data_IF_934821693675
#
_entry.id   IF_934821693675
#
_cell.length_a   1.000
_cell.length_b   1.000
_cell.length_c   1.000
_cell.angle_alpha   90.00
_cell.angle_beta   90.00
_cell.angle_gamma   90.00
#
_symmetry.space_group_name_H-M   'P 1'
#
loop_
_entity.id
_entity.type
_entity.pdbx_description
1 polymer ?
#
# COMPACT_ATOMS: atom_id res chain seq x y z
N UNK A 1 14.18 0.69 -5.83
CA UNK A 1 13.62 1.99 -6.33
C UNK A 1 13.94 3.04 -5.31
N UNK A 2 13.53 2.93 -4.44
CA UNK A 2 14.02 4.40 -3.26
C UNK A 2 15.99 4.71 -3.46
N UNK A 3 16.41 4.05 -3.41
CA UNK A 3 17.67 4.25 -3.06
C UNK A 3 18.90 3.58 -3.67
N UNK A 4 18.28 3.21 -5.43
CA UNK A 4 19.26 2.62 -6.45
C UNK A 4 20.25 3.79 -7.15
N UNK A 5 21.38 3.14 -7.25
CA UNK A 5 22.11 3.74 -7.59
C UNK A 5 22.32 4.72 -8.62
N UNK A 6 21.49 4.53 -9.60
CA UNK A 6 21.52 4.79 -11.00
C UNK A 6 19.78 5.80 -11.02
N UNK A 7 19.07 5.30 -10.26
CA UNK A 7 18.06 5.72 -10.49
C UNK A 7 16.91 6.46 -9.09
N UNK A 8 17.55 5.85 -7.98
CA UNK A 8 17.06 6.06 -6.82
C UNK A 8 17.37 7.73 -6.10
N UNK A 9 16.66 8.35 -5.80
CA UNK A 9 16.22 9.25 -5.49
C UNK A 9 17.07 9.38 -3.75
N UNK A 10 17.50 8.93 -2.86
CA UNK A 10 18.39 8.26 -1.69
C UNK A 10 19.58 7.57 -2.21
N UNK A 11 20.22 8.28 -3.11
CA UNK A 11 21.26 7.31 -3.55
C UNK A 11 22.34 6.89 -2.36
N UNK A 12 22.72 7.68 -1.42
CA UNK A 12 23.43 7.68 -0.28
C UNK A 12 23.01 7.23 0.74
N UNK A 13 21.39 6.67 1.31
CA UNK A 13 21.04 6.14 1.96
C UNK A 13 21.37 4.56 2.43
N UNK A 14 21.68 4.81 3.52
CA UNK A 14 21.67 3.12 4.54
C UNK A 14 20.10 2.30 4.07
N UNK A 15 20.32 1.15 3.87
CA UNK A 15 19.15 0.17 3.13
C UNK A 15 18.82 -1.00 4.97
N UNK A 16 18.27 -1.04 5.28
CA UNK A 16 17.58 -1.91 5.94
C UNK A 16 16.39 -2.30 5.64
N UNK A 17 16.47 -3.76 5.55
CA UNK A 17 15.53 -4.54 4.86
C UNK A 17 15.02 -5.60 6.33
N UNK A 18 13.70 -5.69 6.68
CA UNK A 18 12.72 -5.69 6.95
C UNK A 18 12.00 -6.95 6.79
N UNK A 19 12.57 -8.28 6.77
CA UNK A 19 11.33 -9.19 6.38
C UNK A 19 10.06 -9.88 7.74
N UNK A 20 8.75 -9.27 7.09
CA UNK A 20 7.70 -9.46 7.77
C UNK A 20 7.00 -10.87 8.01
N UNK A 21 7.46 -11.84 6.89
CA UNK A 21 6.69 -13.02 6.80
C UNK A 21 7.66 -13.96 6.03
N UNK A 22 7.48 -14.90 6.15
CA UNK A 22 7.80 -16.21 5.21
C UNK A 22 9.40 -16.26 5.63
N UNK A 23 9.94 -17.24 5.00
CA UNK A 23 11.32 -17.57 4.53
C UNK A 23 11.88 -17.44 3.14
N UNK A 24 13.04 -16.48 3.26
CA UNK A 24 13.65 -16.44 1.54
C UNK A 24 13.74 -17.40 0.87
N UNK A 25 13.24 -17.88 -0.45
CA UNK A 25 13.34 -18.71 -1.63
C UNK A 25 12.39 -20.54 -1.41
N UNK A 26 11.86 -20.01 0.29
CA UNK A 26 10.52 -21.12 0.52
C UNK A 26 8.62 -20.78 0.20
N UNK A 27 8.65 -19.53 -0.31
CA UNK A 27 7.74 -18.98 -0.10
C UNK A 27 7.10 -18.40 1.43
N UNK A 28 5.80 -18.68 1.17
CA UNK A 28 5.28 -17.54 2.72
C UNK A 28 4.70 -18.66 3.78
N UNK A 29 5.62 -20.14 3.65
CA UNK A 29 5.61 -20.95 5.07
C UNK A 29 6.51 -20.52 5.97
N UNK A 30 7.07 -19.74 6.57
CA UNK A 30 7.77 -19.61 7.48
C UNK A 30 7.23 -18.77 8.21
N UNK A 31 7.55 -18.85 9.68
CA UNK A 31 7.29 -17.67 10.68
C UNK A 31 8.26 -16.69 10.72
N UNK A 32 7.10 -15.54 10.46
CA UNK A 32 8.18 -14.59 10.33
C UNK A 32 7.84 -13.50 11.63
N UNK A 33 8.65 -12.53 11.95
CA UNK A 33 8.46 -12.12 13.36
C UNK A 33 7.27 -10.64 13.01
N UNK A 34 6.52 -10.92 14.14
CA UNK A 34 5.20 -10.25 14.52
C UNK A 34 5.34 -8.86 14.01
N UNK A 35 4.49 -8.42 13.60
CA UNK A 35 4.15 -6.93 12.81
C UNK A 35 4.87 -5.96 14.34
N UNK A 36 4.55 -6.37 15.10
CA UNK A 36 4.64 -5.36 16.61
C UNK A 36 6.14 -5.42 17.02
N UNK A 37 6.97 -6.84 17.07
CA UNK A 37 8.39 -6.62 17.11
C UNK A 37 9.17 -5.91 16.21
N UNK A 38 8.45 -6.22 14.68
CA UNK A 38 9.48 -5.30 13.75
C UNK A 38 9.27 -3.97 13.55
N UNK A 39 7.80 -3.15 14.56
CA UNK A 39 8.16 -1.61 14.61
C UNK A 39 8.63 -1.29 15.63
N UNK A 40 8.83 -2.54 16.88
CA UNK A 40 9.44 -2.30 17.59
C UNK A 40 11.14 -2.20 17.76
N UNK A 41 11.15 -3.05 16.43
CA UNK A 41 13.03 -2.78 16.54
C UNK A 41 13.62 -1.80 15.46
N UNK A 42 12.20 -1.67 14.83
CA UNK A 42 12.70 -0.24 13.88
C UNK A 42 12.73 0.97 14.65
N UNK A 43 11.56 1.06 15.63
CA UNK A 43 11.87 1.68 16.90
C UNK A 43 13.58 2.22 17.43
N UNK A 44 13.86 0.44 18.07
CA UNK A 44 15.09 0.40 18.30
C UNK A 44 16.16 0.99 17.58
N UNK A 45 16.19 0.63 16.33
CA UNK A 45 17.59 0.79 15.33
C UNK A 45 17.07 2.24 15.62
N UNK A 46 16.11 3.12 15.29
CA UNK A 46 16.38 4.67 15.13
C UNK A 46 16.59 5.60 16.36
N UNK A 47 16.55 5.10 17.85
CA UNK A 47 17.12 5.10 19.01
C UNK A 47 18.17 4.88 19.26
N UNK A 48 18.64 4.25 18.67
CA UNK A 48 20.17 3.53 18.71
C UNK A 48 21.28 4.23 18.51
N UNK A 49 20.52 5.12 17.13
CA UNK A 49 22.13 6.10 16.26
C UNK A 49 22.78 6.48 16.85
N UNK A 50 23.74 6.27 16.67
CA UNK A 50 24.95 7.13 17.01
C UNK A 50 26.18 7.09 16.26
N UNK A 51 27.28 8.36 16.30
CA UNK A 51 28.22 8.42 15.64
C UNK A 51 28.26 9.24 14.60
N UNK A 52 28.33 8.97 13.17
CA UNK A 52 28.36 9.35 11.69
C UNK A 52 26.48 9.33 11.50
N UNK A 53 25.77 8.37 12.20
CA UNK A 53 24.57 8.13 11.74
C UNK A 53 23.75 8.75 13.01
N UNK A 54 23.90 9.52 13.63
CA UNK A 54 23.56 10.25 14.67
C UNK A 54 22.48 11.48 13.90
N UNK A 55 21.49 11.70 14.52
CA UNK A 55 20.86 12.67 13.60
C UNK A 55 20.19 12.38 12.40
N UNK A 56 20.66 11.16 11.90
CA UNK A 56 20.37 10.94 10.27
C UNK A 56 18.99 10.84 10.54
N UNK A 57 17.66 11.07 10.07
CA UNK A 57 16.53 10.44 9.30
C UNK A 57 16.56 9.29 9.58
N UNK A 58 15.12 8.90 9.81
CA UNK A 58 14.46 6.66 9.70
C UNK A 58 13.45 7.45 8.49
N UNK A 59 13.29 6.92 7.46
CA UNK A 59 12.34 6.56 6.08
C UNK A 59 11.96 5.06 6.40
N UNK A 60 10.42 4.66 6.81
CA UNK A 60 10.26 3.71 6.33
C UNK A 60 9.17 3.60 5.24
N UNK A 61 9.54 2.67 4.40
CA UNK A 61 8.33 2.81 3.33
C UNK A 61 8.06 1.19 3.69
N UNK A 62 6.36 1.18 3.57
CA UNK A 62 5.22 0.26 3.88
C UNK A 62 4.72 -0.05 2.52
N UNK A 63 5.17 -1.48 1.21
CA UNK A 63 4.53 -1.41 0.32
C UNK A 63 2.96 -2.90 0.64
N UNK A 64 3.03 -2.73 1.73
CA UNK A 64 2.13 -4.17 2.10
C UNK A 64 0.99 -3.50 2.23
N UNK A 65 -0.84 -4.31 3.03
CA UNK A 65 -1.61 -3.56 3.84
C UNK A 65 -2.67 -4.76 3.63
N UNK A 66 -3.34 -4.73 4.65
CA UNK A 66 -4.61 -5.65 5.12
C UNK A 66 -6.02 -5.41 4.40
N UNK A 67 -6.24 -6.86 3.95
CA UNK A 67 -7.61 -6.74 2.73
C UNK A 67 -8.03 -8.22 3.25
N UNK A 68 -9.76 -7.75 3.44
CA UNK A 68 -10.53 -9.16 3.60
C UNK A 68 -10.98 -9.72 2.27
N UNK A 69 -11.18 -10.98 2.14
CA UNK A 69 -10.83 -11.38 0.33
C UNK A 69 -12.39 -12.31 0.86
N UNK A 70 -13.13 -12.04 -0.28
CA UNK A 70 -14.53 -12.58 -0.29
C UNK A 70 -14.75 -13.02 -1.41
N UNK A 71 -15.70 -13.84 -2.17
CA UNK A 71 -16.12 -14.65 -2.67
C UNK A 71 -17.72 -14.33 -3.45
N UNK A 72 -18.34 -13.33 -2.87
CA UNK A 72 -19.54 -13.07 -2.99
C UNK A 72 -19.27 -11.91 -2.89
N UNK A 73 -20.37 -11.31 -3.94
CA UNK A 73 -20.97 -9.52 -3.67
C UNK A 73 -21.65 -9.17 -2.66
N UNK A 74 -21.29 -7.82 -2.32
CA UNK A 74 -22.42 -7.27 -1.23
C UNK A 74 -23.92 -8.09 -1.01
N UNK A 75 -24.58 -8.51 0.10
CA UNK A 75 -25.63 -8.67 0.11
C UNK A 75 -26.82 -7.17 0.53
N UNK A 76 -25.99 -6.48 1.29
CA UNK A 76 -26.10 -5.15 1.60
C UNK A 76 -25.02 -4.36 2.12
N UNK A 77 -25.13 -2.98 1.41
CA UNK A 77 -24.51 -1.78 2.14
C UNK A 77 -25.46 -0.73 2.78
N UNK A 78 -24.57 0.01 3.52
CA UNK A 78 -24.67 1.03 4.33
C UNK A 78 -23.93 2.22 3.85
N UNK A 79 -24.40 2.90 2.76
CA UNK A 79 -24.06 4.40 2.39
C UNK A 79 -24.63 5.33 2.72
N UNK A 80 -23.56 6.45 3.58
CA UNK A 80 -23.53 7.29 3.93
C UNK A 80 -24.93 7.65 4.89
N UNK A 81 -24.79 6.11 5.98
CA UNK A 81 -26.06 6.24 6.54
C UNK A 81 -27.95 5.12 6.33
N UNK A 82 -27.59 5.33 4.93
CA UNK A 82 -28.91 4.75 4.24
C UNK A 82 -28.28 3.01 3.74
N UNK A 83 -29.57 2.36 4.05
CA UNK A 83 -29.48 1.10 3.94
C UNK A 83 -29.60 0.88 2.23
N UNK A 84 -29.05 -0.05 1.25
CA UNK A 84 -28.84 -0.33 0.28
C UNK A 84 -29.09 -2.28 0.38
N UNK A 85 -29.75 -2.49 -0.54
CA UNK A 85 -29.79 -4.22 -0.76
C UNK A 85 -31.09 -4.72 -2.17
N UNK A 86 -30.78 -5.77 -2.23
CA UNK A 86 -31.32 -6.71 -3.53
C UNK A 86 -30.73 -5.77 -5.04
N UNK A 87 -32.46 -5.08 -5.56
CA UNK A 87 -32.12 -4.00 -6.75
C UNK A 87 -30.95 -3.44 -6.84
N UNK A 88 -31.10 -2.84 -5.62
CA UNK A 88 -30.22 -1.74 -5.58
C UNK A 88 -28.68 -2.04 -5.65
N UNK A 89 -28.17 -3.10 -5.49
CA UNK A 89 -26.71 -3.58 -5.15
C UNK A 89 -26.75 -4.95 -5.92
N UNK A 90 -27.25 -5.30 -6.67
CA UNK A 90 -26.96 -6.78 -7.48
C UNK A 90 -26.22 -7.22 -8.44
N UNK A 91 -26.19 -5.64 -9.37
CA UNK A 91 -24.76 -5.78 -9.72
C UNK A 91 -23.48 -4.90 -9.40
N UNK A 92 -22.55 -5.14 -10.16
CA UNK A 92 -20.90 -4.40 -9.98
C UNK A 92 -21.31 -2.84 -10.18
N UNK A 93 -21.99 -2.63 -11.14
CA UNK A 93 -22.41 -1.27 -11.78
C UNK A 93 -23.17 -0.80 -10.84
N UNK A 94 -24.20 -0.69 -10.11
CA UNK A 94 -24.39 -0.79 -9.13
C UNK A 94 -24.16 -0.47 -7.68
N UNK A 95 -22.96 -1.27 -7.83
CA UNK A 95 -22.29 -1.31 -6.58
C UNK A 95 -21.04 0.15 -6.34
N UNK A 96 -20.80 0.63 -7.46
CA UNK A 96 -20.09 1.62 -7.74
C UNK A 96 -20.73 3.04 -7.52
N UNK A 97 -22.02 3.24 -7.88
CA UNK A 97 -23.01 4.29 -7.45
C UNK A 97 -22.62 4.61 -5.84
N UNK A 98 -22.47 3.68 -5.13
CA UNK A 98 -22.42 3.96 -3.80
C UNK A 98 -20.98 3.86 -3.34
N UNK A 99 -20.21 3.75 -4.31
CA UNK A 99 -18.19 3.75 -4.17
C UNK A 99 -17.75 2.79 -3.62
N UNK A 100 -18.42 1.26 -4.07
CA UNK A 100 -18.07 0.07 -3.60
C UNK A 100 -17.31 0.02 -4.82
N UNK A 101 -16.07 0.05 -4.78
CA UNK A 101 -15.53 -0.52 -6.23
C UNK A 101 -14.85 -1.99 -5.96
N UNK A 102 -15.43 -2.98 -6.22
CA UNK A 102 -14.75 -3.98 -7.14
C UNK A 102 -14.23 -4.00 -8.36
N UNK A 103 -13.18 -5.07 -8.33
CA UNK A 103 -12.29 -4.88 -9.51
C UNK A 103 -13.53 -5.48 -10.70
N UNK A 104 -13.92 -5.02 -12.04
CA UNK A 104 -14.00 -6.01 -12.93
C UNK A 104 -13.69 -7.56 -13.15
N UNK A 105 -14.77 -8.42 -12.70
CA UNK A 105 -14.94 -9.67 -13.21
C UNK A 105 -13.63 -10.73 -12.26
N UNK A 106 -13.14 -9.72 -11.01
CA UNK A 106 -12.29 -10.74 -10.36
C UNK A 106 -13.20 -11.32 -8.93
N UNK A 107 -13.55 -12.75 -8.70
CA UNK A 107 -13.41 -13.05 -7.66
C UNK A 107 -12.06 -14.09 -7.75
N UNK A 108 -11.58 -13.46 -6.19
CA UNK A 108 -11.85 -13.29 -5.08
C UNK A 108 -12.13 -11.65 -5.16
N UNK A 109 -13.40 -11.16 -4.33
CA UNK A 109 -12.95 -9.44 -4.36
C UNK A 109 -12.29 -9.15 -2.86
N UNK A 110 -11.40 -8.32 -3.08
CA UNK A 110 -10.33 -7.81 -1.50
C UNK A 110 -11.12 -6.14 -1.48
N UNK A 111 -11.80 -6.03 -0.27
CA UNK A 111 -11.69 -5.06 0.17
C UNK A 111 -11.07 -4.64 1.32
N UNK A 112 -10.45 -3.26 1.52
CA UNK A 112 -9.43 -2.55 2.53
C UNK A 112 -9.50 -3.12 3.89
N UNK A 113 -8.84 -3.41 4.67
CA UNK A 113 -9.25 -3.71 6.42
C UNK A 113 -8.34 -3.12 7.28
N UNK A 114 -9.16 -2.41 8.24
CA UNK A 114 -8.30 -1.51 9.25
C UNK A 114 -7.25 -2.87 10.21
N UNK A 115 -6.53 -2.46 11.45
CA UNK A 115 -6.40 -2.98 12.27
C UNK A 115 -5.67 -1.94 13.04
N UNK A 116 -6.43 -1.86 13.97
CA UNK A 116 -5.92 -0.80 15.46
C UNK A 116 -4.97 -0.74 16.07
N UNK A 117 -4.02 -2.13 16.02
CA UNK A 117 -2.98 -2.27 16.66
C UNK A 117 -1.65 -1.89 16.06
N UNK A 118 -2.27 -2.40 14.55
CA UNK A 118 -0.87 -2.38 13.56
C UNK A 118 -0.73 -0.44 13.39
N UNK A 119 -1.77 0.11 13.08
CA UNK A 119 -1.98 2.04 12.94
C UNK A 119 -1.65 2.09 14.38
N UNK A 120 -1.85 1.79 15.41
CA UNK A 120 -0.91 2.24 16.66
C UNK A 120 0.29 2.32 16.76
N UNK A 121 1.16 1.28 16.25
CA UNK A 121 2.31 1.20 16.52
C UNK A 121 3.05 2.10 15.16
N UNK A 122 2.04 1.95 13.98
CA UNK A 122 2.67 3.22 12.92
C UNK A 122 2.65 4.76 14.01
N UNK A 123 2.02 4.94 14.68
CA UNK A 123 1.57 6.43 14.90
C UNK A 123 2.96 6.53 15.81
N UNK A 124 3.00 5.06 16.89
CA UNK A 124 4.42 5.41 17.84
C UNK A 124 5.57 5.63 17.07
N UNK A 125 5.55 5.26 16.13
CA UNK A 125 6.74 4.89 15.22
C UNK A 125 7.07 7.16 14.71
N UNK A 126 5.94 7.36 14.35
CA UNK A 126 5.84 8.63 13.71
C UNK A 126 5.91 9.50 15.13
N UNK A 127 6.04 9.26 16.51
CA UNK A 127 5.93 10.31 17.31
C UNK A 127 7.29 10.25 17.75
N UNK A 128 8.19 8.79 17.69
CA UNK A 128 9.42 8.95 17.59
C UNK A 128 10.26 9.33 16.81
N UNK A 129 9.80 10.14 15.82
CA UNK A 129 10.57 10.93 15.27
C UNK A 129 10.64 9.92 13.53
N UNK A 130 9.92 8.99 13.30
CA UNK A 130 10.07 8.33 11.91
C UNK A 130 9.01 8.60 10.73
N UNK A 131 9.75 8.83 9.62
CA UNK A 131 8.95 9.32 8.69
C UNK A 131 8.52 7.45 8.07
N UNK A 132 7.55 7.87 8.02
CA UNK A 132 6.24 7.02 7.25
C UNK A 132 5.91 7.11 5.48
N UNK A 133 6.26 5.82 4.72
CA UNK A 133 5.56 6.03 3.75
C UNK A 133 4.40 4.91 3.23
N UNK A 134 3.47 4.96 2.98
CA UNK A 134 2.86 3.50 3.05
C UNK A 134 2.03 3.73 2.04
N UNK A 135 2.01 2.35 1.13
CA UNK A 135 1.16 2.48 -0.56
C UNK A 135 -0.39 2.54 -0.27
N UNK A 136 -1.22 3.68 -0.47
CA UNK A 136 -2.32 3.65 -0.88
C UNK A 136 -3.37 2.38 -1.25
N UNK A 137 -2.65 1.20 -2.09
CA UNK A 137 -3.49 0.07 -2.06
C UNK A 137 -3.82 0.00 -3.60
N UNK A 138 -4.48 -1.12 -4.15
CA UNK A 138 -4.51 -0.86 -6.04
C UNK A 138 -5.87 -1.76 -5.94
N UNK A 139 -6.85 -1.47 -5.15
CA UNK A 139 -7.93 -1.99 -5.33
C UNK A 139 -9.44 -1.41 -5.31
N UNK A 140 -8.77 0.04 -5.98
CA UNK A 140 -10.01 0.60 -6.52
C UNK A 140 -10.83 1.53 -5.74
N UNK A 141 -10.93 1.35 -4.45
CA UNK A 141 -11.18 1.78 -3.15
C UNK A 141 -11.15 3.55 -3.00
N UNK A 142 -12.23 4.26 -2.84
CA UNK A 142 -11.96 5.98 -2.09
C UNK A 142 -11.61 4.94 -0.83
N UNK A 143 -10.28 5.66 -0.36
CA UNK A 143 -10.28 6.47 0.77
C UNK A 143 -10.41 7.49 1.46
N UNK A 144 -11.27 7.69 2.19
CA UNK A 144 -11.96 9.38 2.89
C UNK A 144 -11.23 9.30 4.38
N UNK A 145 -11.37 10.74 4.63
CA UNK A 145 -10.77 11.24 5.97
C UNK A 145 -11.75 10.64 6.89
N UNK A 146 -11.36 10.34 7.93
CA UNK A 146 -12.59 10.34 9.57
C UNK A 146 -13.19 11.04 9.64
N UNK A 147 -13.32 12.41 8.71
CA UNK A 147 -14.64 13.33 8.66
C UNK A 147 -15.60 13.95 8.07
N UNK A 148 -15.11 12.52 6.73
CA UNK A 148 -15.50 12.59 5.53
C UNK A 148 -16.95 11.86 5.62
N UNK A 149 -18.13 11.90 4.61
CA UNK A 149 -19.19 11.52 4.51
C UNK A 149 -19.13 10.21 3.79
N UNK A 150 -18.10 9.70 3.46
CA UNK A 150 -17.62 8.04 3.02
C UNK A 150 -17.34 6.94 3.99
N UNK A 151 -16.62 8.04 5.19
CA UNK A 151 -15.79 7.10 6.03
C UNK A 151 -16.25 6.15 6.78
N UNK A 152 -17.73 6.03 6.99
CA UNK A 152 -18.54 4.98 7.97
C UNK A 152 -19.17 4.16 7.01
N UNK A 153 -19.07 4.26 5.48
CA UNK A 153 -19.79 3.17 4.59
C UNK A 153 -19.53 1.72 5.26
N UNK A 154 -20.69 0.68 4.98
CA UNK A 154 -20.22 -0.10 5.48
C UNK A 154 -21.12 -1.46 4.55
N UNK A 155 -20.31 -2.49 4.01
CA UNK A 155 -20.59 -3.76 3.57
C UNK A 155 -21.16 -4.91 4.14
N UNK A 156 -22.09 -5.47 3.63
CA UNK A 156 -22.39 -7.03 4.34
C UNK A 156 -22.07 -8.40 3.21
N UNK A 157 -21.50 -9.14 3.49
CA UNK A 157 -21.18 -10.08 2.58
C UNK A 157 -21.23 -11.54 4.24
N UNK A 158 -21.18 -12.56 3.01
CA UNK A 158 -21.46 -14.12 4.13
C UNK A 158 -20.70 -14.19 5.31
N UNK A 159 -18.98 -13.32 5.18
CA UNK A 159 -18.70 -13.66 6.14
C UNK A 159 -18.88 -12.66 7.40
N UNK A 160 -18.96 -11.25 7.24
CA UNK A 160 -19.52 -10.25 7.88
C UNK A 160 -19.40 -9.09 7.32
N UNK A 161 -19.49 -8.35 8.42
CA UNK A 161 -19.61 -6.93 8.02
C UNK A 161 -18.68 -6.04 8.09
N UNK A 162 -18.06 -5.48 7.19
CA UNK A 162 -16.68 -4.51 7.01
C UNK A 162 -16.85 -2.94 6.25
N UNK A 163 -15.67 -2.41 6.84
CA UNK A 163 -16.13 -0.49 6.26
C UNK A 163 -15.20 -1.07 4.97
N UNK A 164 -15.42 -0.22 3.81
CA UNK A 164 -14.79 0.08 3.10
C UNK A 164 -14.25 1.17 1.79
N UNK A 165 -14.65 2.31 2.77
CA UNK A 165 -13.72 3.63 2.74
C UNK A 165 -13.22 4.00 3.39
N UNK A 166 -12.27 3.19 4.59
CA UNK A 166 -11.31 3.65 5.46
C UNK A 166 -10.01 3.30 5.45
N UNK A 167 -9.80 2.76 3.71
CA UNK A 167 -8.50 2.65 3.70
C UNK A 167 -7.85 1.41 4.31
N UNK A 168 -6.61 0.68 4.30
CA UNK A 168 -6.23 -0.30 4.40
C UNK A 168 -4.84 -0.29 5.89
N UNK A 169 -4.80 -0.57 6.91
CA UNK A 169 -3.50 -0.60 7.83
C UNK A 169 -2.30 -1.46 7.04
N UNK A 170 -0.92 -0.56 7.20
CA UNK A 170 -0.78 0.29 8.25
C UNK A 170 -1.48 1.28 7.62
N UNK A 171 -1.79 2.36 8.59
CA UNK A 171 -1.75 3.90 8.29
C UNK A 171 -1.66 4.63 9.57
N UNK A 172 -1.62 6.02 9.04
CA UNK A 172 -1.57 6.54 10.25
C UNK A 172 -2.04 8.12 9.52
N UNK A 173 -2.50 9.05 9.62
CA UNK A 173 -2.92 10.64 9.29
C UNK A 173 -1.79 11.62 9.08
N UNK A 174 -0.94 10.61 10.17
CA UNK A 174 0.12 11.74 10.04
C UNK A 174 1.87 10.74 9.11
N UNK A 175 1.33 10.11 8.24
CA UNK A 175 1.98 9.20 7.37
C UNK A 175 1.95 9.25 5.94
N UNK A 176 2.51 9.30 4.97
CA UNK A 176 2.72 9.60 3.97
C UNK A 176 1.48 8.33 3.21
N UNK A 177 0.30 8.70 2.69
CA UNK A 177 -0.36 7.86 1.59
C UNK A 177 -0.08 7.64 0.65
N UNK A 178 0.24 7.36 -0.30
CA UNK A 178 0.62 6.85 -1.76
C UNK A 178 0.15 6.50 -3.05
N UNK A 179 -0.40 7.43 -3.73
CA UNK A 179 -1.18 6.94 -4.70
C UNK A 179 -0.11 6.44 -6.00
N UNK A 180 -0.86 5.85 -6.81
CA UNK A 180 -0.34 5.57 -8.11
C UNK A 180 -0.41 6.43 -9.53
N UNK A 181 0.63 6.86 -10.23
CA UNK A 181 0.47 7.63 -11.34
C UNK A 181 0.70 6.52 -12.29
N UNK A 182 -0.28 6.55 -13.55
CA UNK A 182 -0.01 5.99 -14.60
C UNK A 182 0.96 6.58 -15.43
N UNK A 183 1.86 6.38 -15.58
CA UNK A 183 2.85 6.25 -16.72
C UNK A 183 2.81 5.73 -18.11
N UNK A 184 1.82 4.80 -18.44
CA UNK A 184 1.78 4.86 -19.79
C UNK A 184 -0.21 5.67 -20.29
N UNK A 185 -0.72 5.94 -19.39
CA UNK A 185 -2.05 6.69 -19.63
C UNK A 185 -1.63 8.80 -19.64
N UNK A 186 -0.31 8.51 -19.84
CA UNK A 186 -0.03 10.31 -20.22
C UNK A 186 -0.77 10.66 -21.41
N UNK A 187 -1.07 11.95 -20.96
CA UNK A 187 -1.91 13.05 -21.81
C UNK A 187 -0.50 13.95 -21.70
N UNK A 188 0.00 14.94 -23.00
CA UNK A 188 1.24 16.08 -22.87
C UNK A 188 0.41 17.33 -22.03
N UNK A 189 -0.75 16.87 -21.35
CA UNK A 189 -1.64 18.30 -20.55
C UNK A 189 -1.61 17.56 -19.30
N UNK A 190 -1.67 16.55 -19.16
CA UNK A 190 -2.48 16.44 -17.08
C UNK A 190 -1.62 14.41 -16.85
N UNK A 191 -1.04 14.70 -15.97
CA UNK A 191 -0.95 13.17 -15.15
C UNK A 191 -2.26 12.66 -14.80
N UNK A 192 -2.35 11.12 -14.96
CA UNK A 192 -3.25 10.24 -14.75
C UNK A 192 -3.31 9.38 -13.15
N UNK A 193 -4.12 9.37 -12.34
CA UNK A 193 -4.01 8.30 -12.04
C UNK A 193 -4.47 7.42 -12.40
N UNK A 194 -3.39 5.93 -11.73
CA UNK A 194 -3.76 4.75 -12.23
C UNK A 194 -4.87 4.02 -12.08
N UNK A 195 -5.68 3.03 -12.99
CA UNK A 195 -7.62 2.97 -12.54
C UNK A 195 -7.37 2.38 -11.27
N UNK A 196 -6.71 1.25 -11.10
CA UNK A 196 -6.20 0.47 -9.75
C UNK A 196 -5.83 1.19 -8.98
N UNK A 197 -5.46 2.21 -8.22
CA UNK A 197 -4.77 3.10 -7.49
C UNK A 197 -5.98 3.55 -6.78
N UNK A 198 -6.02 3.03 -4.98
CA UNK A 198 -6.96 3.79 -4.35
C UNK A 198 -6.49 5.37 -4.49
N UNK A 199 -7.61 6.12 -3.91
CA UNK A 199 -8.01 7.44 -4.05
C UNK A 199 -8.41 8.09 -3.49
N UNK A 200 -8.73 9.20 -3.01
CA UNK A 200 -9.60 10.16 -2.91
C UNK A 200 -9.05 10.92 -1.38
N UNK A 201 -9.71 11.36 -0.58
CA UNK A 201 -9.26 12.82 0.45
C UNK A 201 -8.08 12.32 1.52
N UNK A 202 -8.14 10.95 1.67
CA UNK A 202 -6.98 10.97 2.22
C UNK A 202 -5.83 10.04 1.68
N UNK A 203 -5.59 10.35 0.64
CA UNK A 203 -4.30 9.84 -0.05
C UNK A 203 -3.46 11.47 -0.56
N UNK A 204 -2.61 11.21 0.01
CA UNK A 204 -1.81 12.33 0.33
C UNK A 204 -1.14 12.86 -0.99
N UNK A 205 -0.46 12.17 -1.72
CA UNK A 205 0.30 12.40 -2.66
C UNK A 205 0.31 11.45 -3.67
N UNK A 206 0.14 11.48 -5.17
CA UNK A 206 0.34 9.96 -6.26
C UNK A 206 2.09 10.39 -6.70
N UNK A 207 2.64 9.28 -7.03
CA UNK A 207 3.86 9.40 -7.49
C UNK A 207 4.12 8.49 -8.56
N UNK A 208 4.66 8.27 -9.73
CA UNK A 208 4.87 7.14 -10.45
C UNK A 208 5.01 5.84 -9.66
N UNK A 209 4.40 5.33 -10.35
CA UNK A 209 4.18 3.44 -9.79
C UNK A 209 3.47 2.64 -10.91
N UNK A 210 3.40 2.88 -12.33
CA UNK A 210 3.85 2.11 -13.52
C UNK A 210 4.72 1.82 -13.98
N UNK A 211 4.82 0.61 -14.40
CA UNK A 211 5.57 0.05 -15.42
C UNK A 211 7.57 0.67 -14.75
N UNK A 212 7.39 0.63 -13.27
CA UNK A 212 8.35 0.70 -13.02
C UNK A 212 9.42 -0.53 -12.45
N UNK A 213 11.04 -0.16 -13.22
CA UNK A 213 11.75 -1.44 -13.06
C UNK A 213 13.17 -1.26 -11.74
N UNK A 214 12.92 -2.49 -11.70
CA UNK A 214 13.14 -2.72 -9.88
C UNK A 214 14.85 -3.71 -10.09
N UNK A 215 15.34 -3.85 -9.44
CA UNK A 215 15.88 -5.33 -8.97
C UNK A 215 15.15 -6.53 -8.40
N UNK A 216 15.03 -7.20 -8.72
CA UNK A 216 14.71 -8.71 -7.91
C UNK A 216 15.43 -9.62 -7.70
N UNK A 217 14.88 -10.85 -6.88
CA UNK A 217 15.27 -11.98 -6.60
C UNK A 217 16.23 -12.65 -7.79
N UNK A 218 16.78 -13.09 -7.34
CA UNK A 218 17.62 -14.38 -8.75
C UNK A 218 16.72 -16.07 -8.13
N UNK A 219 16.57 -15.87 -7.69
CA UNK A 219 15.83 -17.37 -6.66
C UNK A 219 13.64 -17.32 -7.31
N UNK A 220 13.44 -15.59 -6.68
CA UNK A 220 12.04 -15.76 -6.48
C UNK A 220 12.12 -14.72 -7.95
N UNK A 221 12.43 -14.14 -9.21
CA UNK A 221 12.47 -13.23 -9.73
C UNK A 221 11.15 -12.78 -10.38
N UNK A 222 10.19 -13.42 -10.02
CA UNK A 222 8.43 -12.65 -11.14
C UNK A 222 8.64 -13.41 -12.39
N UNK A 223 9.28 -13.80 -13.18
CA UNK A 223 9.68 -13.46 -14.51
C UNK A 223 10.51 -12.75 -15.03
N UNK A 224 11.61 -12.07 -13.82
CA UNK A 224 12.60 -10.85 -14.15
C UNK A 224 13.13 -11.45 -15.33
N UNK A 225 14.05 -10.32 -15.65
CA UNK A 225 14.92 -10.87 -17.09
C UNK A 225 16.43 -10.24 -16.57
N UNK A 226 17.15 -10.80 -17.32
CA UNK A 226 18.86 -10.60 -16.99
C UNK A 226 19.64 -8.67 -16.61
N UNK A 227 19.59 -7.85 -16.05
CA UNK A 227 20.11 -7.09 -15.62
C UNK A 227 21.49 -6.82 -16.97
N UNK A 228 20.77 -5.84 -18.18
CA UNK A 228 21.87 -5.80 -19.13
C UNK A 228 23.44 -5.41 -18.92
N UNK A 229 23.68 -4.95 -17.63
CA UNK A 229 24.95 -5.04 -17.54
C UNK A 229 25.57 -5.76 -16.90
N UNK A 230 24.91 -6.81 -16.23
CA UNK A 230 25.32 -7.52 -15.71
C UNK A 230 24.63 -8.86 -15.65
N UNK A 231 24.33 -9.63 -15.91
CA UNK A 231 23.74 -10.89 -16.39
C UNK A 231 23.12 -11.78 -14.93
N UNK A 232 24.49 -11.21 -13.53
CA UNK A 232 24.25 -12.49 -12.53
C UNK A 232 23.12 -11.69 -11.38
N UNK A 233 22.99 -10.15 -12.45
CA UNK A 233 21.61 -9.55 -11.33
C UNK A 233 20.42 -9.67 -12.04
N UNK A 234 18.98 -9.56 -11.53
CA UNK A 234 17.77 -9.33 -12.37
C UNK A 234 17.19 -8.30 -11.76
N UNK A 235 16.53 -7.92 -13.03
CA UNK A 235 15.54 -6.69 -12.69
C UNK A 235 14.09 -7.27 -13.56
N UNK A 236 13.11 -6.47 -12.62
CA UNK A 236 11.56 -6.41 -13.29
C UNK A 236 11.26 -5.54 -13.18
N UNK A 237 9.59 -5.23 -14.52
CA UNK A 237 9.08 -4.16 -14.57
C UNK A 237 7.91 -4.35 -13.71
N UNK A 238 7.40 -3.99 -13.04
CA UNK A 238 5.75 -4.15 -12.10
C UNK A 238 5.29 -2.61 -11.67
N UNK A 239 4.02 -2.53 -11.78
CA UNK A 239 2.94 -1.42 -11.39
C UNK A 239 2.47 -1.65 -10.03
N UNK A 240 2.12 -0.49 -9.04
CA UNK A 240 1.29 -0.76 -7.99
C UNK A 240 2.05 0.57 -7.23
N UNK A 241 0.86 0.87 -6.33
CA UNK A 241 1.23 2.18 -5.27
C UNK A 241 2.45 1.61 -4.16
N UNK A 242 2.73 0.07 -4.25
CA UNK A 242 3.80 -0.43 -3.77
C UNK A 242 5.18 -0.12 -4.64
N UNK A 243 5.31 0.67 -5.75
CA UNK A 243 6.14 1.04 -6.90
C UNK A 243 6.21 3.42 -6.23
N UNK A 244 5.04 3.43 -6.17
CA UNK A 244 4.83 4.66 -5.64
C UNK A 244 5.43 4.95 -4.51
N UNK A 245 5.22 4.27 -3.06
CA UNK A 245 5.72 4.80 -1.89
C UNK A 245 7.00 4.76 -1.85
N UNK A 246 7.88 4.08 -2.61
CA UNK A 246 9.57 4.26 -2.18
C UNK A 246 10.15 5.36 -3.26
N UNK A 247 9.03 6.25 -4.43
CA UNK A 247 9.98 7.14 -4.83
C UNK A 247 9.80 8.01 -3.47
N UNK A 248 8.61 8.24 -2.94
CA UNK A 248 8.06 9.50 -2.13
C UNK A 248 9.33 9.07 -0.84
N UNK A 249 9.39 8.19 -0.21
CA UNK A 249 10.34 7.92 0.97
C UNK A 249 11.64 8.20 0.26
N UNK A 250 12.02 8.00 -0.72
CA UNK A 250 13.36 8.19 -1.16
C UNK A 250 13.62 10.13 -1.43
N UNK A 251 12.50 10.39 -1.05
CA UNK A 251 12.81 11.88 -1.36
C UNK A 251 12.77 12.49 -0.15
N UNK A 252 12.19 11.83 0.75
CA UNK A 252 12.34 12.24 2.49
C UNK A 252 13.84 12.29 2.90
#
# INVERSE_FOLDING_TARGET
>A
IAVGKTFGHAQGAKIYAQKLSGLEGTGDSGTGIAIADAFDCIKGWHNAKSGANAGRPTVVNMSWGYNTTHNDLPSALNYQGAAKSGTDIDTLAELRTFKFQAYPGSSPYKTPNRVASVDADVDEMIDAGIHICHSAGNSYYTHDLTTGSDYNNTYTVSIGTGYYNRGSSPYSVNAFNVGNIDSTAYSSTQDQKRVDSVHGPAVDIYAPGTDIMSACSTTNNKSGQNYYANSSYKQVNISGTSMAGPQVAGIL
#
